data_IF_995025400050
#
_entry.id   IF_995025400050
#
_cell.length_a   1.000
_cell.length_b   1.000
_cell.length_c   1.000
_cell.angle_alpha   90.00
_cell.angle_beta   90.00
_cell.angle_gamma   90.00
#
_symmetry.space_group_name_H-M   'P 1'
#
loop_
_entity.id
_entity.type
_entity.pdbx_description
1 polymer ?
#
# COMPACT_ATOMS: atom_id res chain seq x y z
N UNK A 1 -37.68 5.76 -21.16
CA UNK A 1 -36.96 6.13 -22.94
C UNK A 1 -35.50 5.73 -22.85
N UNK A 2 -35.42 5.18 -23.80
CA UNK A 2 -33.65 4.82 -23.27
C UNK A 2 -32.76 6.77 -23.96
N UNK A 3 -31.76 7.26 -23.62
CA UNK A 3 -31.64 8.64 -23.96
C UNK A 3 -30.85 8.01 -24.92
N UNK A 4 -31.28 8.90 -26.16
CA UNK A 4 -30.16 8.94 -27.55
C UNK A 4 -28.72 9.38 -26.89
N UNK A 5 -27.53 8.91 -27.10
CA UNK A 5 -26.21 9.33 -26.95
C UNK A 5 -26.01 10.23 -28.05
N UNK A 6 -24.92 11.35 -28.13
CA UNK A 6 -24.32 12.14 -28.98
C UNK A 6 -23.50 10.94 -29.46
N UNK A 7 -23.04 11.10 -30.51
CA UNK A 7 -22.02 10.41 -31.62
C UNK A 7 -20.36 10.87 -30.86
N UNK A 8 -20.53 12.08 -30.29
CA UNK A 8 -19.26 12.15 -29.47
C UNK A 8 -19.19 11.16 -28.15
N UNK A 9 -20.01 10.80 -27.94
CA UNK A 9 -19.80 10.14 -26.28
C UNK A 9 -18.89 9.19 -26.10
N UNK A 10 -17.79 8.30 -27.21
CA UNK A 10 -17.12 7.23 -27.17
C UNK A 10 -15.87 8.21 -26.87
N UNK A 11 -15.67 9.27 -27.82
CA UNK A 11 -14.20 10.10 -27.64
C UNK A 11 -14.60 10.61 -25.76
N UNK A 12 -15.29 11.41 -25.87
CA UNK A 12 -15.61 12.06 -24.51
C UNK A 12 -15.32 10.96 -23.23
N UNK A 13 -15.72 9.46 -23.25
CA UNK A 13 -15.59 8.96 -22.49
C UNK A 13 -14.38 8.32 -22.48
N UNK A 14 -13.44 7.94 -23.21
CA UNK A 14 -12.18 7.77 -23.21
C UNK A 14 -11.28 8.52 -22.95
N UNK A 15 -11.63 9.77 -23.14
CA UNK A 15 -10.89 11.25 -22.27
C UNK A 15 -11.00 11.36 -20.94
N UNK A 16 -12.35 11.04 -20.59
CA UNK A 16 -12.41 11.57 -19.49
C UNK A 16 -11.51 9.76 -18.50
N UNK A 17 -12.03 8.83 -18.97
CA UNK A 17 -11.07 7.68 -18.33
C UNK A 17 -9.73 7.63 -18.11
N UNK A 18 -8.89 8.99 -19.79
CA UNK A 18 -7.82 8.97 -19.67
C UNK A 18 -7.35 9.86 -18.40
N UNK A 19 -8.20 11.51 -18.34
CA UNK A 19 -8.11 11.78 -17.26
C UNK A 19 -7.88 11.57 -15.65
N UNK A 20 -9.30 10.65 -15.38
CA UNK A 20 -9.40 10.12 -14.38
C UNK A 20 -8.08 9.19 -13.71
N UNK A 21 -7.59 8.34 -14.78
CA UNK A 21 -6.26 7.69 -14.96
C UNK A 21 -5.51 8.48 -14.31
N UNK A 22 -5.43 9.28 -15.08
CA UNK A 22 -3.64 10.22 -14.58
C UNK A 22 -4.03 10.79 -13.41
N UNK A 23 -5.21 11.61 -13.02
CA UNK A 23 -5.69 12.11 -11.72
C UNK A 23 -5.44 11.08 -10.39
N UNK A 24 -5.61 9.75 -10.49
CA UNK A 24 -5.83 8.49 -9.56
C UNK A 24 -4.64 8.11 -9.89
N UNK A 25 -3.29 7.86 -10.54
CA UNK A 25 -2.10 7.48 -10.59
C UNK A 25 -1.59 8.77 -9.75
N UNK A 26 -1.68 10.14 -9.86
CA UNK A 26 -0.69 11.09 -9.43
C UNK A 26 -0.98 11.12 -7.94
N UNK A 27 -2.61 10.91 -7.91
CA UNK A 27 -2.68 11.22 -6.28
C UNK A 27 -2.59 9.74 -5.24
N UNK A 28 -2.19 8.70 -6.00
CA UNK A 28 -1.74 7.36 -4.85
C UNK A 28 -0.69 7.28 -5.34
N UNK A 29 0.26 7.91 -6.00
CA UNK A 29 1.58 7.39 -6.02
C UNK A 29 2.29 7.80 -4.47
N UNK A 30 2.07 8.86 -3.35
CA UNK A 30 2.61 9.10 -1.94
C UNK A 30 2.11 8.17 -1.66
N UNK A 31 1.36 7.32 -1.61
CA UNK A 31 0.59 5.55 -0.78
C UNK A 31 1.06 4.85 -1.55
N UNK A 32 1.83 4.22 -2.35
CA UNK A 32 2.61 3.86 -3.40
C UNK A 32 3.86 3.52 -2.55
N UNK A 33 4.52 4.84 -2.42
CA UNK A 33 5.72 5.31 -1.49
C UNK A 33 5.72 4.32 -0.42
N UNK A 34 4.48 4.61 0.79
CA UNK A 34 4.13 3.92 1.57
C UNK A 34 4.47 2.70 2.32
N UNK A 35 3.89 2.12 0.68
CA UNK A 35 3.51 0.70 0.55
C UNK A 35 5.61 0.15 -0.06
N UNK A 36 6.13 0.92 -0.56
CA UNK A 36 7.24 0.18 -0.82
C UNK A 36 8.00 0.36 0.59
N UNK A 37 7.93 1.39 1.35
CA UNK A 37 8.58 1.40 2.42
C UNK A 37 8.28 0.28 3.47
N UNK A 38 7.03 -0.15 3.54
CA UNK A 38 6.88 -1.33 4.19
C UNK A 38 7.19 -2.52 3.86
N UNK A 39 7.81 -2.88 2.29
CA UNK A 39 8.79 -3.84 1.84
C UNK A 39 10.35 -3.64 1.70
N UNK A 40 10.27 -2.40 2.56
CA UNK A 40 12.08 -2.34 2.25
C UNK A 40 12.66 -2.49 3.38
N UNK A 41 14.23 -3.63 3.10
CA UNK A 41 14.85 -4.05 3.99
C UNK A 41 15.53 -2.44 5.19
N UNK A 42 16.00 -2.65 6.15
CA UNK A 42 15.66 -1.70 7.08
C UNK A 42 14.67 -0.38 7.19
N UNK A 43 14.94 0.26 7.98
CA UNK A 43 14.45 1.62 8.02
C UNK A 43 14.42 2.87 7.12
N UNK A 44 14.24 2.82 6.26
CA UNK A 44 14.77 3.81 5.07
C UNK A 44 13.53 4.44 4.60
N UNK A 45 13.89 5.88 4.93
CA UNK A 45 12.35 6.74 4.45
C UNK A 45 11.97 6.96 2.96
N UNK A 46 13.65 6.66 1.99
CA UNK A 46 13.62 7.26 1.05
C UNK A 46 14.07 6.56 0.02
N UNK A 47 13.98 6.25 -1.47
CA UNK A 47 14.71 4.99 -2.60
C UNK A 47 14.12 4.81 -3.21
N UNK A 48 13.98 3.93 -4.37
CA UNK A 48 13.45 3.20 -5.36
C UNK A 48 11.87 3.14 -5.16
N UNK A 49 10.62 3.15 -6.02
CA UNK A 49 9.41 2.52 -5.87
C UNK A 49 9.65 1.46 -5.85
N UNK A 50 10.29 0.67 -6.65
CA UNK A 50 9.84 -0.99 -6.16
C UNK A 50 11.20 -1.12 -5.50
N UNK A 51 11.67 -2.08 -3.55
CA UNK A 51 12.56 -1.83 -3.14
C UNK A 51 13.73 -2.29 -3.74
N UNK A 52 15.07 -2.11 -3.31
CA UNK A 52 16.25 -2.55 -4.07
C UNK A 52 16.22 -3.86 -3.60
N UNK A 53 16.67 -3.80 -2.38
CA UNK A 53 16.29 -5.15 -1.19
C UNK A 53 14.87 -5.17 -0.54
N UNK A 54 13.77 -6.48 -1.39
CA UNK A 54 12.69 -6.19 -0.56
C UNK A 54 12.59 -7.43 0.78
N UNK A 55 11.77 -6.86 1.72
CA UNK A 55 12.33 -7.87 2.71
C UNK A 55 10.54 -7.79 3.13
N UNK A 56 10.10 -8.57 4.01
CA UNK A 56 8.73 -9.01 4.53
C UNK A 56 8.99 -9.02 6.14
N UNK A 57 10.18 -8.49 6.71
CA UNK A 57 10.12 -8.27 8.07
C UNK A 57 9.38 -7.55 8.71
N UNK A 58 8.82 -6.35 8.27
CA UNK A 58 7.93 -5.81 9.08
C UNK A 58 6.57 -6.24 9.19
N UNK A 59 5.80 -7.07 7.77
CA UNK A 59 4.88 -7.07 7.68
C UNK A 59 4.86 -8.83 8.72
N UNK A 60 5.98 -9.69 8.67
CA UNK A 60 5.90 -10.76 9.32
C UNK A 60 5.94 -9.95 11.62
N UNK A 61 6.43 -9.18 11.60
CA UNK A 61 6.85 -8.33 12.90
C UNK A 61 5.24 -8.11 13.49
N UNK A 62 4.59 -7.07 12.31
CA UNK A 62 3.45 -6.53 12.65
C UNK A 62 2.13 -7.36 12.62
N UNK A 63 2.54 -8.88 11.56
CA UNK A 63 1.10 -9.88 12.21
C UNK A 63 1.38 -11.05 13.36
N UNK A 64 2.44 -10.58 14.39
CA UNK A 64 3.12 -11.22 15.28
C UNK A 64 3.66 -12.89 15.19
N UNK A 65 4.61 -12.94 13.49
CA UNK A 65 5.08 -13.82 13.44
C UNK A 65 6.73 -13.71 13.67
N UNK A 66 7.49 -14.55 14.54
CA UNK A 66 8.66 -13.99 14.65
C UNK A 66 9.60 -14.31 13.31
N UNK A 67 10.77 -13.51 13.02
CA UNK A 67 11.61 -13.24 11.61
C UNK A 67 12.85 -13.63 12.29
N UNK A 68 13.75 -15.08 11.12
CA UNK A 68 15.07 -15.37 11.27
C UNK A 68 15.53 -14.60 10.31
N UNK A 69 16.68 -13.79 10.82
CA UNK A 69 17.70 -12.80 10.20
C UNK A 69 18.78 -14.01 9.08
N UNK A 70 19.23 -13.51 8.46
CA UNK A 70 20.47 -14.39 8.10
C UNK A 70 21.74 -14.56 8.88
N UNK A 71 21.51 -14.08 10.10
CA UNK A 71 22.76 -14.34 10.53
C UNK A 71 22.37 -15.38 11.73
N UNK A 72 21.35 -16.09 11.47
CA UNK A 72 20.41 -17.00 12.29
C UNK A 72 19.92 -16.40 13.30
N UNK A 73 19.61 -15.24 13.83
CA UNK A 73 19.26 -14.14 14.82
C UNK A 73 17.81 -14.11 14.80
N UNK A 74 16.43 -15.02 15.93
CA UNK A 74 15.38 -14.84 15.81
C UNK A 74 14.66 -13.61 16.50
N UNK A 75 14.44 -12.63 15.51
CA UNK A 75 13.52 -11.44 16.12
C UNK A 75 11.98 -11.64 16.48
N UNK A 76 11.80 -11.50 17.80
CA UNK A 76 10.38 -11.92 18.20
C UNK A 76 9.47 -10.32 18.18
N UNK A 77 8.53 -10.74 17.62
CA UNK A 77 7.75 -9.40 17.61
C UNK A 77 7.36 -8.53 18.82
N UNK A 78 8.15 -7.41 18.46
CA UNK A 78 8.58 -6.32 20.05
C UNK A 78 6.68 -5.56 20.25
N UNK A 79 6.07 -5.75 19.17
CA UNK A 79 4.81 -5.19 19.91
C UNK A 79 3.31 -6.33 19.21
N UNK A 80 1.80 -6.07 20.20
CA UNK A 80 1.03 -6.50 19.64
C UNK A 80 -0.10 -5.91 18.57
N UNK A 81 1.02 -6.06 17.21
CA UNK A 81 0.23 -4.54 16.36
C UNK A 81 -1.35 -5.35 15.68
N UNK A 82 -1.27 -6.45 16.23
CA UNK A 82 -3.02 -6.90 15.84
C UNK A 82 -4.15 -6.58 16.62
N UNK A 83 -3.86 -6.94 18.20
CA UNK A 83 -4.33 -6.15 18.77
C UNK A 83 -4.52 -5.00 19.39
N UNK A 84 -3.23 -3.76 18.89
CA UNK A 84 -3.87 -2.48 18.40
C UNK A 84 -4.83 -1.92 17.36
N UNK A 85 -4.82 -2.73 15.86
CA UNK A 85 -5.65 -2.64 15.21
C UNK A 85 -7.05 -3.16 15.78
N UNK A 86 -7.33 -4.39 16.89
CA UNK A 86 -8.64 -4.18 17.34
C UNK A 86 -9.05 -3.44 18.33
N UNK A 87 -8.30 -2.79 18.99
CA UNK A 87 -8.20 -2.03 19.99
C UNK A 87 -8.92 -0.85 19.34
N UNK A 88 -8.36 -0.12 17.94
CA UNK A 88 -8.52 0.98 17.28
C UNK A 88 -10.18 0.59 16.85
N UNK A 89 -10.53 -0.54 16.28
CA UNK A 89 -12.04 -0.80 15.33
C UNK A 89 -13.03 -0.61 16.85
N UNK A 90 -12.34 -1.23 17.96
CA UNK A 90 -13.51 -0.90 19.02
C UNK A 90 -13.73 0.53 19.81
N UNK A 91 -13.03 1.03 19.49
CA UNK A 91 -12.60 2.56 19.98
C UNK A 91 -13.67 3.37 18.96
N UNK A 92 -13.57 2.77 17.61
CA UNK A 92 -14.04 3.69 16.23
C UNK A 92 -15.54 3.63 16.69
N UNK A 93 -15.69 2.75 16.70
CA UNK A 93 -17.95 2.02 16.89
C UNK A 93 -17.97 2.74 18.32
#
# INVERSE_FOLDING_TARGET
>A
MAMVQPRSVGVRRLGAHLALICFVSLIVFPLLLVISISFREGNFATGSLIPENFSLEHWSLALGIPWERPDGTVVQPPFPVLLWLWNSIKVAV
#
